data_IF_139356824923
#
_entry.id   IF_139356824923
#
_cell.length_a   1.000
_cell.length_b   1.000
_cell.length_c   1.000
_cell.angle_alpha   90.00
_cell.angle_beta   90.00
_cell.angle_gamma   90.00
#
_symmetry.space_group_name_H-M   'P 1'
#
loop_
_entity.id
_entity.type
_entity.pdbx_description
1 polymer ?
#
# COMPACT_ATOMS: atom_id res chain seq x y z
N UNK A 1 9.28 6.75 22.58
CA UNK A 1 9.55 5.50 21.83
C UNK A 1 9.04 5.66 20.47
N UNK A 2 7.53 6.23 20.35
CA UNK A 2 6.94 6.47 19.00
C UNK A 2 7.19 7.62 18.10
N UNK A 3 8.32 8.67 19.00
CA UNK A 3 8.70 10.09 18.69
C UNK A 3 9.58 10.11 18.10
N UNK A 4 10.70 9.02 18.56
CA UNK A 4 12.04 8.07 17.87
C UNK A 4 11.63 7.55 16.54
N UNK A 5 10.54 6.36 16.82
CA UNK A 5 10.14 5.82 15.19
C UNK A 5 9.74 6.83 14.28
N UNK A 6 8.89 8.01 14.64
CA UNK A 6 8.72 8.87 13.43
C UNK A 6 10.00 9.62 12.51
N UNK A 7 10.85 9.93 13.63
CA UNK A 7 12.23 10.40 13.28
C UNK A 7 13.04 9.66 12.60
N UNK A 8 13.16 8.14 13.12
CA UNK A 8 13.64 7.63 11.83
C UNK A 8 12.98 7.43 10.67
N UNK A 9 11.81 6.90 10.94
CA UNK A 9 10.95 6.62 9.44
C UNK A 9 11.20 7.93 8.92
N UNK A 10 11.00 9.06 9.06
CA UNK A 10 10.74 10.30 8.20
C UNK A 10 12.36 10.92 7.84
N UNK A 11 13.19 10.19 8.48
CA UNK A 11 14.78 10.45 8.26
C UNK A 11 15.09 9.50 6.91
N UNK A 12 14.47 8.25 7.44
CA UNK A 12 14.50 7.00 6.28
C UNK A 12 13.76 7.50 4.34
N UNK A 13 12.62 8.29 4.81
CA UNK A 13 11.69 8.76 3.92
C UNK A 13 13.09 10.08 2.92
N UNK A 14 13.41 10.62 4.05
CA UNK A 14 14.43 11.60 3.32
C UNK A 14 15.41 11.18 2.22
N UNK A 15 16.15 10.13 3.08
CA UNK A 15 17.37 9.44 2.85
C UNK A 15 16.47 8.61 1.15
N UNK A 16 15.86 7.59 1.41
CA UNK A 16 15.45 7.22 0.36
C UNK A 16 15.39 8.16 -1.32
N UNK A 17 14.11 9.23 -0.80
CA UNK A 17 13.84 10.20 -1.35
C UNK A 17 14.95 10.62 -2.35
N UNK A 18 15.96 11.08 -1.57
CA UNK A 18 17.41 11.60 -2.17
C UNK A 18 17.98 10.63 -2.80
N UNK A 19 18.04 9.50 -2.54
CA UNK A 19 18.87 8.54 -2.69
C UNK A 19 18.26 7.99 -4.41
N UNK A 20 16.97 8.36 -4.47
CA UNK A 20 16.17 7.87 -5.65
C UNK A 20 16.29 9.19 -6.84
N UNK A 21 16.95 10.36 -6.39
CA UNK A 21 16.92 11.26 -7.60
C UNK A 21 18.38 11.39 -7.87
N UNK A 22 19.22 10.80 -6.95
CA UNK A 22 20.65 11.33 -7.21
C UNK A 22 21.13 9.56 -8.09
N UNK A 23 20.51 8.36 -7.59
CA UNK A 23 21.74 7.39 -8.12
C UNK A 23 19.71 6.71 -9.18
N UNK A 24 19.39 6.14 -8.62
CA UNK A 24 18.08 5.45 -9.07
C UNK A 24 17.47 6.27 -10.64
N UNK A 25 17.39 7.85 -10.46
CA UNK A 25 16.96 8.42 -11.76
C UNK A 25 18.13 8.00 -12.82
N UNK A 26 19.81 8.10 -12.61
CA UNK A 26 20.40 7.87 -13.46
C UNK A 26 20.74 6.31 -13.84
N UNK A 27 20.32 5.45 -12.96
CA UNK A 27 20.70 4.02 -13.46
C UNK A 27 19.46 3.22 -14.37
N UNK A 28 20.31 2.27 -15.33
CA UNK A 28 19.13 1.86 -16.14
C UNK A 28 18.04 1.02 -16.05
N UNK A 29 16.29 1.08 -15.88
CA UNK A 29 15.53 0.13 -14.92
C UNK A 29 16.13 -1.21 -15.00
N UNK A 30 15.91 -1.31 -13.75
CA UNK A 30 16.38 -2.84 -13.08
C UNK A 30 15.14 -3.28 -11.83
N UNK A 31 15.23 -4.59 -11.53
CA UNK A 31 14.37 -4.99 -10.38
C UNK A 31 14.64 -4.33 -8.65
N UNK A 32 16.32 -4.19 -8.30
CA UNK A 32 16.73 -4.00 -7.34
C UNK A 32 16.39 -2.43 -7.10
N UNK A 33 16.25 -1.50 -7.58
CA UNK A 33 16.73 -0.34 -6.68
C UNK A 33 14.82 0.65 -7.27
N UNK A 34 15.36 1.94 -7.04
CA UNK A 34 14.08 3.07 -6.83
C UNK A 34 12.69 2.46 -6.91
N UNK A 35 11.76 3.26 -7.88
CA UNK A 35 10.54 2.84 -8.19
C UNK A 35 10.32 1.87 -9.22
N UNK A 36 9.48 1.05 -8.84
CA UNK A 36 9.83 -0.34 -9.89
C UNK A 36 8.28 -1.10 -9.49
N UNK A 37 7.74 -0.08 -10.48
CA UNK A 37 6.13 -0.66 -11.51
C UNK A 37 6.27 -1.27 -12.55
N UNK A 38 5.30 -2.06 -13.47
CA UNK A 38 5.68 -3.00 -14.86
C UNK A 38 6.00 -1.80 -15.49
N UNK A 39 5.37 -0.43 -15.70
CA UNK A 39 5.74 0.76 -16.48
C UNK A 39 7.28 1.11 -16.78
N UNK A 40 7.90 1.07 -15.38
CA UNK A 40 8.86 1.79 -14.84
C UNK A 40 10.04 1.08 -15.73
N UNK A 41 9.78 -0.53 -16.07
CA UNK A 41 10.86 -1.34 -16.27
C UNK A 41 10.65 -1.70 -17.92
N UNK A 42 10.03 -0.93 -18.75
CA UNK A 42 9.89 -1.10 -19.80
C UNK A 42 11.32 0.17 -20.53
N UNK A 43 10.10 1.66 -19.96
CA UNK A 43 11.40 2.33 -20.68
C UNK A 43 12.02 3.14 -19.70
N UNK A 44 13.39 3.82 -20.05
CA UNK A 44 14.30 4.11 -19.37
C UNK A 44 13.49 5.46 -19.15
N UNK A 45 13.37 6.24 -20.08
CA UNK A 45 12.85 8.04 -20.38
C UNK A 45 11.05 7.84 -19.23
N UNK A 46 10.76 6.84 -18.86
CA UNK A 46 9.94 6.91 -18.01
C UNK A 46 10.02 6.41 -16.57
N UNK A 47 11.03 5.37 -16.70
CA UNK A 47 12.10 4.98 -15.24
C UNK A 47 12.52 6.57 -14.88
N UNK A 48 13.55 7.07 -15.31
CA UNK A 48 14.25 8.67 -14.78
C UNK A 48 13.09 9.61 -14.38
N UNK A 49 11.91 9.85 -15.07
CA UNK A 49 10.97 10.71 -15.06
C UNK A 49 10.11 10.25 -13.65
N UNK A 50 10.24 8.63 -13.90
CA UNK A 50 9.40 8.25 -12.20
C UNK A 50 10.34 8.15 -10.99
N UNK A 51 11.43 7.93 -10.86
CA UNK A 51 12.53 7.79 -9.95
C UNK A 51 12.67 9.31 -9.16
N UNK A 52 12.90 10.59 -10.26
CA UNK A 52 12.67 11.85 -10.25
C UNK A 52 11.71 12.38 -9.04
N UNK A 53 10.35 12.11 -9.88
CA UNK A 53 8.99 12.43 -9.05
C UNK A 53 9.22 11.72 -7.54
N UNK A 54 8.90 10.74 -7.82
CA UNK A 54 8.95 9.68 -6.57
C UNK A 54 10.21 10.13 -5.03
N UNK A 55 11.37 10.13 -5.86
CA UNK A 55 12.19 10.64 -4.97
C UNK A 55 11.51 12.43 -4.07
N UNK A 56 11.27 13.18 -5.13
CA UNK A 56 11.01 13.94 -5.05
C UNK A 56 9.83 14.88 -3.65
N UNK A 57 8.55 13.67 -4.16
CA UNK A 57 7.45 13.52 -3.25
C UNK A 57 7.92 12.96 -2.17
N UNK A 58 8.77 11.75 -1.79
CA UNK A 58 9.12 10.75 -0.76
C UNK A 58 10.04 11.80 0.18
N UNK A 59 10.80 12.78 -0.16
CA UNK A 59 11.18 13.59 0.54
C UNK A 59 10.83 14.65 0.64
N UNK A 60 9.82 15.46 -0.26
CA UNK A 60 8.74 16.26 0.92
C UNK A 60 8.06 15.26 1.80
N UNK A 61 7.07 13.99 1.61
CA UNK A 61 6.85 13.48 2.85
C UNK A 61 7.85 13.49 4.21
N UNK A 62 8.74 13.20 3.83
CA UNK A 62 9.61 12.92 5.44
C UNK A 62 10.02 14.62 5.68
N UNK A 63 9.89 15.23 4.77
CA UNK A 63 9.99 16.78 5.61
C UNK A 63 8.59 17.42 6.40
N UNK A 64 7.40 16.95 5.81
CA UNK A 64 6.36 17.18 6.20
C UNK A 64 6.15 15.95 7.18
N UNK A 65 6.30 15.47 7.43
CA UNK A 65 5.86 14.30 8.32
C UNK A 65 6.68 14.43 9.89
N UNK A 66 7.95 15.01 9.54
CA UNK A 66 8.84 15.61 10.72
C UNK A 66 7.25 17.25 11.40
N UNK A 67 6.97 17.87 10.31
CA UNK A 67 6.25 18.79 11.20
C UNK A 67 4.97 18.43 11.73
N UNK A 68 4.35 17.54 10.65
CA UNK A 68 2.97 16.90 11.60
C UNK A 68 3.13 16.41 13.05
N UNK A 69 4.27 15.36 13.28
CA UNK A 69 5.31 15.38 14.51
C UNK A 69 5.55 16.42 15.66
N UNK A 70 5.79 17.29 15.07
CA UNK A 70 5.81 18.23 15.93
C UNK A 70 4.51 19.00 16.20
N UNK A 71 3.64 19.50 15.38
CA UNK A 71 2.52 20.08 15.91
C UNK A 71 1.75 18.96 16.63
N UNK A 72 1.26 18.75 15.96
CA UNK A 72 0.04 17.18 15.86
C UNK A 72 0.28 15.60 17.03
N UNK A 73 1.79 15.52 17.02
CA UNK A 73 2.63 14.59 17.73
C UNK A 73 2.68 13.37 16.81
N UNK A 74 3.68 12.73 17.64
CA UNK A 74 3.73 11.00 16.67
C UNK A 74 3.17 10.39 16.19
N UNK A 75 2.26 10.32 16.54
CA UNK A 75 0.68 9.05 16.11
C UNK A 75 0.38 9.61 14.51
N UNK A 76 0.03 11.31 14.69
CA UNK A 76 -0.14 11.85 13.19
C UNK A 76 0.38 11.53 12.41
N UNK A 77 2.31 11.66 12.59
CA UNK A 77 2.55 11.85 11.58
C UNK A 77 3.44 10.48 11.31
N UNK A 78 2.70 9.22 11.86
CA UNK A 78 2.81 7.46 11.48
C UNK A 78 1.24 7.82 10.44
N UNK A 79 0.37 8.34 10.75
CA UNK A 79 -0.91 8.74 9.95
C UNK A 79 -0.56 8.87 9.17
N UNK A 80 -0.31 10.39 8.83
CA UNK A 80 0.24 10.56 7.48
C UNK A 80 1.31 10.28 6.59
N UNK A 81 2.33 9.48 6.87
CA UNK A 81 3.19 9.08 6.17
C UNK A 81 1.91 7.64 5.55
N UNK A 82 1.52 6.65 6.61
CA UNK A 82 1.52 5.45 5.85
C UNK A 82 -0.18 5.66 5.00
N UNK A 83 -0.61 7.03 5.10
CA UNK A 83 -1.66 7.53 4.06
C UNK A 83 -0.78 7.65 2.86
N UNK A 84 0.13 8.91 3.15
CA UNK A 84 0.44 9.62 1.73
C UNK A 84 1.31 9.34 0.77
N UNK A 85 2.34 7.86 1.58
CA UNK A 85 3.02 6.87 0.68
C UNK A 85 2.06 6.21 0.15
N UNK A 86 1.16 5.41 0.54
CA UNK A 86 0.51 4.61 -0.02
C UNK A 86 -0.23 5.43 -1.29
N UNK A 87 -1.29 6.72 -0.83
CA UNK A 87 -1.33 7.27 -1.84
C UNK A 87 -0.90 7.74 -3.42
N UNK A 88 0.25 8.50 -2.74
CA UNK A 88 1.52 7.97 -3.86
C UNK A 88 2.32 7.51 -4.83
N UNK A 89 2.20 6.50 -4.05
CA UNK A 89 2.76 5.32 -5.04
C UNK A 89 1.46 4.45 -5.58
N UNK A 90 0.30 4.62 -5.29
CA UNK A 90 -0.57 4.25 -5.64
C UNK A 90 -0.98 5.11 -7.33
N UNK A 91 -1.39 6.43 -7.15
CA UNK A 91 -1.16 7.74 -7.73
C UNK A 91 -0.22 7.51 -9.43
N UNK A 92 1.04 7.48 -8.39
CA UNK A 92 2.76 7.94 -9.32
C UNK A 92 2.90 5.97 -10.17
N UNK A 93 1.96 5.01 -9.64
CA UNK A 93 1.85 3.69 -10.63
C UNK A 93 0.96 4.18 -11.80
N UNK A 94 -0.34 4.71 -11.76
CA UNK A 94 -1.34 4.47 -13.02
C UNK A 94 -1.05 5.97 -13.59
N UNK A 95 0.02 6.57 -13.02
CA UNK A 95 -0.18 8.22 -13.78
C UNK A 95 1.35 7.61 -15.13
N UNK A 96 2.11 6.92 -14.36
CA UNK A 96 3.07 6.44 -15.55
C UNK A 96 2.92 5.13 -16.40
N UNK A 97 1.63 4.69 -15.65
CA UNK A 97 1.07 3.23 -16.87
C UNK A 97 0.83 4.23 -17.81
N UNK A 98 0.15 4.95 -17.46
CA UNK A 98 -0.85 6.30 -19.01
C UNK A 98 0.20 6.91 -19.46
N UNK A 99 1.33 7.13 -18.91
CA UNK A 99 2.24 7.96 -19.82
C UNK A 99 3.24 6.44 -20.82
N UNK A 100 3.62 5.90 -20.17
CA UNK A 100 4.12 4.72 -20.72
C UNK A 100 2.63 4.27 -22.01
N UNK A 101 1.58 4.48 -22.19
CA UNK A 101 0.61 3.77 -23.08
C UNK A 101 0.68 5.09 -23.95
N UNK A 102 1.32 5.88 -23.71
CA UNK A 102 1.16 7.22 -24.50
C UNK A 102 2.71 7.55 -25.53
N UNK A 103 3.75 6.65 -24.78
CA UNK A 103 4.99 6.63 -25.59
C UNK A 103 5.17 5.58 -26.26
N UNK A 104 4.73 4.24 -25.71
CA UNK A 104 4.96 3.26 -26.64
C UNK A 104 3.95 2.77 -27.47
N UNK A 105 2.87 3.52 -27.76
CA UNK A 105 1.76 3.91 -28.83
C UNK A 105 0.88 2.45 -28.74
N UNK A 106 -0.41 2.69 -28.54
CA UNK A 106 -1.17 1.84 -29.46
C UNK A 106 -1.24 2.57 -30.32
N UNK A 107 -0.40 2.39 -31.59
CA UNK A 107 -0.76 2.79 -32.55
C UNK A 107 -1.53 2.08 -33.47
N UNK A 108 -2.63 2.87 -33.56
CA UNK A 108 -3.87 2.81 -34.56
C UNK A 108 -2.96 3.33 -35.72
N UNK A 109 -2.74 2.58 -36.55
CA UNK A 109 -2.06 3.00 -37.91
C UNK A 109 -0.86 2.88 -38.41
N UNK A 110 -0.32 1.82 -38.19
CA UNK A 110 0.54 0.39 -38.77
C UNK A 110 0.13 -0.59 -39.37
N UNK A 111 0.22 -0.32 -40.81
CA UNK A 111 -0.68 -1.62 -41.43
C UNK A 111 -0.25 -3.10 -40.90
N UNK A 112 0.96 -3.02 -40.25
CA UNK A 112 1.93 -4.64 -39.52
C UNK A 112 2.26 -3.60 -38.19
N UNK A 113 2.14 -3.96 -36.77
CA UNK A 113 2.74 -3.70 -35.86
C UNK A 113 4.34 -4.66 -35.84
N UNK A 114 5.50 -4.01 -35.63
CA UNK A 114 6.81 -4.54 -35.76
C UNK A 114 7.17 -5.50 -34.85
N UNK A 115 6.39 -5.80 -33.91
CA UNK A 115 6.43 -6.98 -33.31
C UNK A 115 5.65 -7.26 -31.96
N UNK A 116 3.76 -8.06 -32.09
CA UNK A 116 3.55 -7.90 -30.80
C UNK A 116 3.77 -8.77 -29.54
N UNK A 117 4.01 -7.55 -28.46
CA UNK A 117 4.63 -7.64 -27.32
C UNK A 117 3.70 -8.39 -26.35
N UNK A 118 3.90 -9.48 -25.86
CA UNK A 118 2.85 -10.11 -24.72
C UNK A 118 2.46 -9.23 -23.54
N UNK A 119 1.84 -8.40 -23.88
CA UNK A 119 0.96 -7.79 -22.42
C UNK A 119 0.29 -8.57 -21.32
N UNK A 120 0.77 -8.20 -19.86
CA UNK A 120 -0.06 -8.62 -18.85
C UNK A 120 -1.36 -8.48 -18.88
N UNK A 121 -2.01 -9.56 -18.40
CA UNK A 121 -3.56 -9.62 -18.18
C UNK A 121 -3.37 -9.64 -16.32
N UNK A 122 -4.27 -9.07 -16.16
CA UNK A 122 -4.57 -8.60 -14.54
C UNK A 122 -5.85 -8.90 -14.37
N UNK A 123 -5.89 -9.79 -13.69
CA UNK A 123 -7.39 -10.26 -12.96
C UNK A 123 -7.60 -9.52 -11.71
N UNK A 124 -8.84 -8.83 -11.29
CA UNK A 124 -9.39 -8.05 -10.17
C UNK A 124 -10.16 -8.63 -9.14
N UNK A 125 -10.17 -10.50 -9.22
CA UNK A 125 -10.98 -11.07 -8.12
C UNK A 125 -10.19 -10.39 -6.45
N UNK A 126 -9.04 -10.34 -6.50
CA UNK A 126 -8.53 -10.15 -5.16
C UNK A 126 -8.84 -7.99 -4.74
N UNK A 127 -9.20 -7.48 -5.75
CA UNK A 127 -9.60 -5.96 -5.55
C UNK A 127 -10.87 -6.51 -5.22
N UNK A 128 -11.78 -6.95 -5.98
CA UNK A 128 -13.47 -7.03 -5.70
C UNK A 128 -13.63 -7.26 -3.95
N UNK A 129 -12.61 -8.50 -3.92
CA UNK A 129 -12.42 -8.99 -2.28
C UNK A 129 -12.11 -8.00 -1.48
N UNK A 130 -11.26 -6.73 -1.91
CA UNK A 130 -10.44 -5.86 -0.98
C UNK A 130 -11.82 -4.68 -0.49
N UNK A 131 -12.39 -4.34 -1.63
CA UNK A 131 -13.81 -3.88 -1.69
C UNK A 131 -14.71 -4.19 -0.83
N UNK A 132 -14.98 -5.00 -0.89
CA UNK A 132 -15.87 -5.93 0.01
C UNK A 132 -15.83 -5.74 1.06
N UNK A 133 -14.63 -6.76 1.48
CA UNK A 133 -13.81 -5.93 2.67
C UNK A 133 -13.90 -4.31 3.30
N UNK A 134 -13.81 -3.48 2.90
CA UNK A 134 -13.60 -2.28 2.94
C UNK A 134 -15.22 -1.95 3.20
N UNK A 135 -15.94 -1.93 2.42
CA UNK A 135 -17.60 -2.00 2.54
C UNK A 135 -17.92 -2.27 3.88
N UNK A 136 -17.96 -3.78 3.94
CA UNK A 136 -18.40 -4.39 4.91
C UNK A 136 -17.45 -3.82 6.35
N UNK A 137 -16.59 -3.91 6.67
CA UNK A 137 -16.40 -2.95 7.54
C UNK A 137 -16.59 -1.61 7.90
N UNK A 138 -16.78 -0.95 6.72
CA UNK A 138 -17.41 0.15 6.85
C UNK A 138 -19.44 0.52 7.33
N UNK A 139 -19.80 -0.68 6.83
CA UNK A 139 -20.60 -0.93 7.14
C UNK A 139 -21.05 -1.26 8.60
N UNK A 140 -20.43 -2.23 9.07
CA UNK A 140 -19.95 -2.65 10.69
C UNK A 140 -19.93 -1.47 11.65
N UNK A 141 -18.84 -0.57 11.11
CA UNK A 141 -18.36 0.56 11.94
C UNK A 141 -19.55 1.58 11.67
N UNK A 142 -20.15 1.51 11.25
CA UNK A 142 -21.51 2.45 10.84
C UNK A 142 -22.76 2.08 12.16
N UNK A 143 -22.98 1.27 12.07
CA UNK A 143 -23.83 0.54 12.51
C UNK A 143 -23.07 0.35 13.96
N UNK A 144 -22.19 -0.14 14.34
CA UNK A 144 -21.31 0.04 15.70
C UNK A 144 -21.65 1.38 16.12
N UNK A 145 -21.28 2.49 15.73
CA UNK A 145 -20.61 3.83 15.94
C UNK A 145 -21.79 4.42 17.18
N UNK A 146 -23.25 3.87 17.45
CA UNK A 146 -24.22 5.10 18.09
C UNK A 146 -24.08 3.95 19.37
N UNK A 147 -23.18 2.81 19.47
CA UNK A 147 -22.75 1.98 20.94
C UNK A 147 -21.62 1.99 21.41
N UNK A 148 -20.48 2.98 20.59
CA UNK A 148 -19.43 3.23 20.99
C UNK A 148 -18.99 4.20 21.91
N UNK A 149 -18.54 3.99 22.84
CA UNK A 149 -18.01 5.38 24.10
C UNK A 149 -17.33 6.36 23.54
N UNK A 150 -17.52 7.29 24.29
CA UNK A 150 -16.76 9.05 23.33
C UNK A 150 -15.30 8.89 22.77
N UNK A 151 -14.46 8.07 24.08
CA UNK A 151 -12.99 7.86 23.99
C UNK A 151 -13.00 6.27 23.84
N UNK A 152 -12.03 5.66 22.59
CA UNK A 152 -11.83 4.42 21.90
C UNK A 152 -10.19 4.00 22.60
N UNK A 153 -10.03 3.05 23.21
CA UNK A 153 -8.93 2.06 23.15
C UNK A 153 -8.46 1.15 22.09
N UNK A 154 -7.59 1.88 21.12
CA UNK A 154 -7.26 1.78 19.61
C UNK A 154 -5.87 0.94 19.69
N UNK A 155 -5.15 1.09 20.65
CA UNK A 155 -3.66 0.17 20.86
C UNK A 155 -3.85 -0.14 22.00
N UNK A 156 -2.87 -1.50 21.82
CA UNK A 156 -2.55 -2.22 23.37
C UNK A 156 -1.11 -2.75 23.23
N UNK A 157 -0.65 -3.28 24.41
CA UNK A 157 0.71 -3.58 24.63
C UNK A 157 0.68 -5.24 24.90
N UNK A 158 1.83 -5.52 24.72
CA UNK A 158 1.67 -7.58 24.65
C UNK A 158 0.90 -8.10 25.96
N UNK A 159 0.60 -7.28 27.01
CA UNK A 159 -0.35 -7.73 28.01
C UNK A 159 -1.82 -7.54 27.67
N UNK A 160 -2.08 -6.83 26.05
CA UNK A 160 -3.36 -6.44 26.21
C UNK A 160 -3.51 -5.55 27.09
N UNK A 161 -2.66 -4.15 27.52
CA UNK A 161 -3.49 -3.29 28.11
C UNK A 161 -3.74 -2.44 27.10
N UNK A 162 -5.20 -1.55 27.52
CA UNK A 162 -4.74 0.05 26.50
C UNK A 162 -3.97 1.02 26.72
N UNK A 163 -2.76 1.13 25.80
CA UNK A 163 -1.78 1.95 26.17
C UNK A 163 -2.04 3.44 24.88
N UNK A 164 -3.10 3.12 24.00
CA UNK A 164 -3.18 4.30 23.27
C UNK A 164 -4.92 4.90 22.63
N UNK A 165 -5.29 5.82 23.08
CA UNK A 165 -6.83 6.42 23.31
C UNK A 165 -7.56 7.52 21.97
N UNK A 166 -8.35 7.29 21.39
CA UNK A 166 -8.86 8.25 20.62
C UNK A 166 -10.38 8.78 20.73
N UNK A 167 -10.44 10.15 20.32
CA UNK A 167 -12.13 10.24 20.32
C UNK A 167 -12.87 9.07 19.46
N UNK A 168 -13.94 8.85 19.38
CA UNK A 168 -14.98 7.79 18.44
C UNK A 168 -15.04 8.50 16.94
N UNK A 169 -14.89 9.59 16.59
CA UNK A 169 -14.42 10.23 15.68
C UNK A 169 -13.04 9.85 14.55
N UNK A 170 -12.12 10.44 15.55
CA UNK A 170 -10.81 10.11 15.03
C UNK A 170 -10.89 8.47 14.67
N UNK A 171 -10.90 7.58 15.74
CA UNK A 171 -10.90 6.62 15.39
C UNK A 171 -11.82 5.91 13.81
N UNK A 172 -12.84 6.26 13.77
CA UNK A 172 -13.70 6.15 12.74
C UNK A 172 -12.91 6.73 11.33
N UNK A 173 -12.67 7.56 11.48
CA UNK A 173 -12.32 8.53 10.12
C UNK A 173 -10.93 8.25 9.95
N UNK A 174 -9.81 7.88 10.94
CA UNK A 174 -8.47 7.28 10.99
C UNK A 174 -8.25 6.15 10.49
N UNK A 175 -9.01 5.28 10.58
CA UNK A 175 -8.73 3.57 10.31
C UNK A 175 -9.71 3.55 9.23
N UNK A 176 -10.83 4.26 8.59
CA UNK A 176 -11.87 3.79 7.36
C UNK A 176 -10.53 4.79 6.48
N UNK A 177 -9.77 5.99 6.08
CA UNK A 177 -9.17 6.71 5.63
C UNK A 177 -7.99 5.82 5.24
N UNK A 178 -7.24 5.00 6.26
CA UNK A 178 -6.09 4.30 6.43
C UNK A 178 -6.16 2.78 5.65
N UNK A 179 -7.43 2.19 5.68
CA UNK A 179 -8.45 1.23 4.89
C UNK A 179 -8.43 1.69 3.66
N UNK A 180 -9.25 3.11 3.29
CA UNK A 180 -9.22 3.01 1.98
C UNK A 180 -7.87 3.24 0.97
N UNK A 181 -6.88 3.90 1.78
CA UNK A 181 -5.57 4.38 1.25
C UNK A 181 -4.59 3.17 0.77
N UNK A 182 -5.27 1.90 1.65
CA UNK A 182 -4.09 0.80 1.61
C UNK A 182 -4.79 0.21 0.01
N UNK A 183 -6.49 0.03 0.56
CA UNK A 183 -7.02 -0.65 -0.89
C UNK A 183 -7.05 0.11 -2.26
N UNK A 184 -6.97 0.99 -1.86
CA UNK A 184 -6.63 2.14 -3.45
C UNK A 184 -5.06 1.71 -3.73
N UNK A 185 -4.21 2.04 -2.80
CA UNK A 185 -3.21 1.96 -3.14
C UNK A 185 -2.43 0.95 -4.19
N UNK A 186 -3.02 -0.45 -3.21
CA UNK A 186 -2.51 -1.75 -3.96
C UNK A 186 -3.28 -1.89 -5.04
N UNK A 187 -4.45 -1.77 -5.53
CA UNK A 187 -5.26 -1.97 -6.36
C UNK A 187 -5.17 -1.29 -7.42
N UNK A 188 -4.41 0.12 -7.57
CA UNK A 188 -3.95 0.93 -8.77
C UNK A 188 -2.61 0.59 -9.26
N UNK A 189 -1.36 0.28 -7.99
CA UNK A 189 -0.51 -0.92 -8.52
C UNK A 189 -0.57 -1.92 -9.43
N UNK A 190 -1.70 -2.64 -9.00
CA UNK A 190 -1.99 -3.77 -9.77
C UNK A 190 -2.79 -3.28 -10.87
N UNK A 191 -3.96 -2.53 -11.25
CA UNK A 191 -4.21 -2.15 -12.48
C UNK A 191 -3.27 -1.44 -13.00
N UNK A 192 -2.33 -1.11 -12.46
CA UNK A 192 -1.34 -0.04 -13.07
C UNK A 192 -0.35 -0.84 -14.46
N UNK A 193 -0.91 -2.71 -13.71
CA UNK A 193 0.31 -3.70 -14.48
C UNK A 193 -0.61 -4.12 -15.78
N UNK A 194 -1.95 -3.68 -15.70
CA UNK A 194 -2.88 -4.08 -16.43
C UNK A 194 -2.52 -3.55 -18.43
N UNK A 195 -2.02 -4.46 -19.07
CA UNK A 195 -1.50 -3.98 -20.76
C UNK A 195 -0.63 -3.74 -20.95
N UNK A 196 0.73 -4.00 -19.78
CA UNK A 196 2.14 -3.16 -19.83
C UNK A 196 2.62 -4.35 -20.85
N UNK A 197 3.17 -4.09 -21.76
CA UNK A 197 4.53 -4.98 -22.47
C UNK A 197 5.19 -5.76 -21.32
N UNK A 198 5.38 -7.04 -21.32
CA UNK A 198 5.68 -7.63 -20.58
C UNK A 198 7.68 -7.96 -21.23
N UNK A 199 8.57 -7.32 -20.62
CA UNK A 199 9.74 -7.22 -21.09
C UNK A 199 10.65 -8.88 -21.73
N UNK A 200 11.10 -8.90 -21.98
CA UNK A 200 11.73 -9.84 -22.70
C UNK A 200 13.11 -10.29 -21.99
N UNK A 201 13.22 -9.55 -20.90
CA UNK A 201 14.54 -9.93 -19.76
C UNK A 201 13.74 -10.96 -18.92
N UNK A 202 14.14 -11.80 -18.85
CA UNK A 202 13.82 -12.71 -17.62
C UNK A 202 13.96 -12.50 -16.22
N UNK A 203 14.54 -11.75 -16.12
CA UNK A 203 15.05 -11.26 -14.66
C UNK A 203 13.65 -10.07 -14.56
N UNK A 204 13.57 -9.15 -15.61
CA UNK A 204 12.35 -8.28 -15.04
C UNK A 204 10.91 -8.93 -14.76
N UNK A 205 10.87 -9.90 -16.13
CA UNK A 205 9.82 -10.49 -16.24
C UNK A 205 9.38 -11.42 -15.40
N UNK A 206 10.60 -11.75 -14.40
CA UNK A 206 10.26 -12.66 -12.83
C UNK A 206 9.82 -11.92 -12.08
N UNK A 207 10.67 -10.46 -11.53
CA UNK A 207 10.17 -9.19 -10.89
C UNK A 207 8.63 -9.21 -11.16
N UNK A 208 7.94 -8.72 -12.25
CA UNK A 208 6.94 -8.26 -12.50
C UNK A 208 6.05 -8.98 -12.05
N UNK A 209 6.01 -10.43 -12.43
CA UNK A 209 5.33 -11.55 -12.22
C UNK A 209 4.75 -11.70 -10.45
N UNK A 210 6.20 -11.83 -10.10
CA UNK A 210 6.33 -12.57 -8.84
C UNK A 210 5.70 -10.60 -7.77
N UNK A 211 5.83 -9.66 -8.64
CA UNK A 211 5.31 -8.72 -7.61
C UNK A 211 4.15 -8.53 -7.97
N UNK A 212 3.23 -8.98 -9.19
CA UNK A 212 1.27 -9.26 -9.37
C UNK A 212 1.06 -9.88 -8.11
N UNK A 213 1.54 -11.13 -8.33
CA UNK A 213 1.54 -11.88 -7.00
C UNK A 213 1.31 -11.78 -5.59
N UNK A 214 2.37 -11.04 -5.34
CA UNK A 214 2.61 -10.25 -4.22
C UNK A 214 1.72 -9.38 -3.79
N UNK A 215 1.38 -8.71 -4.37
CA UNK A 215 0.31 -7.52 -4.63
C UNK A 215 -1.39 -8.30 -4.29
N UNK A 216 -1.62 -9.40 -4.85
CA UNK A 216 -2.84 -9.71 -4.90
C UNK A 216 -3.04 -10.43 -3.60
N UNK A 217 -1.69 -10.71 -3.15
CA UNK A 217 -1.54 -11.59 -1.33
C UNK A 217 -1.79 -10.81 -0.72
N UNK A 218 -1.25 -9.43 -0.92
CA UNK A 218 -1.03 -8.46 0.07
C UNK A 218 -2.73 -7.53 0.08
N UNK A 219 -3.46 -7.18 -1.16
CA UNK A 219 -4.70 -7.04 -0.42
C UNK A 219 -5.76 -8.03 0.08
N UNK A 220 -5.77 -9.23 -0.39
CA UNK A 220 -6.15 -10.03 0.53
C UNK A 220 -5.86 -9.85 1.89
N UNK A 221 -4.74 -10.09 2.52
CA UNK A 221 -4.26 -10.17 3.36
C UNK A 221 -4.36 -9.06 4.46
N UNK A 222 -4.04 -7.83 3.93
CA UNK A 222 -3.87 -6.82 4.72
C UNK A 222 -5.80 -6.28 4.98
N UNK A 223 -6.63 -6.95 3.87
CA UNK A 223 -7.65 -6.24 4.46
C UNK A 223 -8.74 -7.23 5.04
N UNK A 224 -7.98 -8.45 5.22
CA UNK A 224 -8.55 -9.57 6.52
C UNK A 224 -8.21 -8.95 7.45
N UNK A 225 -6.77 -8.40 7.47
CA UNK A 225 -6.33 -7.59 8.96
C UNK A 225 -7.02 -6.32 9.27
N UNK A 226 -7.24 -5.58 7.96
CA UNK A 226 -7.42 -4.69 8.66
C UNK A 226 -9.01 -4.54 9.17
N UNK A 227 -10.18 -5.33 8.46
CA UNK A 227 -11.37 -5.91 9.15
C UNK A 227 -11.37 -6.41 11.01
N UNK A 228 -10.46 -7.33 10.73
CA UNK A 228 -10.32 -7.78 12.03
C UNK A 228 -9.34 -6.88 13.06
N UNK A 229 -8.75 -5.79 12.75
CA UNK A 229 -8.61 -4.92 13.61
C UNK A 229 -9.55 -4.15 14.07
N UNK A 230 -10.32 -3.77 13.16
CA UNK A 230 -11.63 -2.79 14.09
C UNK A 230 -12.43 -3.49 14.63
N UNK A 231 -12.85 -4.70 13.95
CA UNK A 231 -13.67 -5.75 14.62
C UNK A 231 -13.17 -5.70 16.18
N UNK A 232 -12.02 -6.19 16.41
CA UNK A 232 -11.49 -6.37 17.70
C UNK A 232 -11.30 -5.44 18.59
N UNK A 233 -11.10 -4.08 17.86
CA UNK A 233 -11.17 -2.57 18.68
C UNK A 233 -12.65 -2.33 18.65
N UNK A 234 -13.75 -2.67 18.26
CA UNK A 234 -14.90 -2.32 18.45
C UNK A 234 -15.32 -3.47 19.48
N UNK A 235 -15.08 -4.73 19.60
CA UNK A 235 -15.48 -5.63 20.69
C UNK A 235 -14.89 -5.32 21.71
N UNK A 236 -13.87 -4.98 22.06
CA UNK A 236 -13.09 -4.47 23.44
C UNK A 236 -13.72 -3.59 23.39
N UNK A 237 -14.00 -2.44 22.99
CA UNK A 237 -14.17 -1.01 23.60
C UNK A 237 -16.07 -1.13 24.07
N UNK A 238 -17.12 -2.43 23.01
CA UNK A 238 -18.63 -2.61 23.96
C UNK A 238 -18.07 -3.64 25.27
N UNK A 239 -16.94 -4.47 25.76
CA UNK A 239 -17.27 -5.39 26.39
C UNK A 239 -16.04 -4.95 27.24
N UNK A 240 -15.02 -4.34 27.01
CA UNK A 240 -14.25 -4.22 27.98
C UNK A 240 -13.28 -5.09 28.91
N UNK A 241 -12.93 -6.24 27.90
CA UNK A 241 -11.69 -7.34 27.97
C UNK A 241 -11.93 -7.82 26.70
N UNK A 242 -10.39 -8.06 26.28
CA UNK A 242 -10.15 -9.04 25.41
C UNK A 242 -9.90 -10.55 26.07
N UNK A 243 -10.48 -11.35 25.38
CA UNK A 243 -10.63 -13.06 25.08
C UNK A 243 -9.20 -13.69 25.04
N UNK A 244 -8.33 -14.75 25.28
CA UNK A 244 -7.29 -14.89 23.85
C UNK A 244 -7.71 -15.45 23.15
N UNK A 245 -8.60 -15.72 22.70
CA UNK A 245 -9.13 -16.00 21.28
C UNK A 245 -9.08 -15.20 20.61
N UNK A 246 -8.81 -13.71 21.03
CA UNK A 246 -9.34 -12.95 19.90
C UNK A 246 -7.95 -12.32 19.12
N UNK A 247 -6.77 -12.64 20.43
CA UNK A 247 -5.38 -12.26 19.58
C UNK A 247 -4.94 -13.23 18.54
N UNK A 248 -5.53 -14.49 18.76
CA UNK A 248 -5.12 -15.40 18.16
C UNK A 248 -5.94 -15.58 16.51
N UNK A 249 -6.92 -14.81 16.68
CA UNK A 249 -7.80 -14.63 15.42
C UNK A 249 -6.92 -13.40 14.53
N UNK A 250 -6.44 -12.87 14.87
CA UNK A 250 -5.58 -11.99 14.09
C UNK A 250 -4.16 -12.21 13.35
N UNK A 251 -3.81 -13.10 14.18
CA UNK A 251 -2.35 -13.88 13.59
C UNK A 251 -2.24 -15.12 12.43
N UNK A 252 -3.41 -15.85 13.15
CA UNK A 252 -3.80 -16.87 12.34
C UNK A 252 -3.78 -16.97 10.43
N UNK A 253 -5.35 -16.22 10.52
CA UNK A 253 -5.93 -15.88 8.95
C UNK A 253 -4.89 -15.21 8.38
N UNK A 254 -4.29 -14.05 8.56
CA UNK A 254 -3.43 -13.47 7.91
C UNK A 254 -2.31 -13.79 7.71
N UNK A 255 -1.07 -14.71 8.67
CA UNK A 255 -0.37 -15.19 8.31
C UNK A 255 -0.80 -16.88 7.18
N UNK A 256 -1.71 -17.52 7.61
CA UNK A 256 -2.06 -18.55 6.74
C UNK A 256 -2.45 -18.23 4.98
N UNK A 257 -2.95 -16.92 4.89
CA UNK A 257 -2.95 -16.33 3.41
C UNK A 257 -1.71 -15.77 2.56
N UNK A 258 -0.81 -15.12 3.81
CA UNK A 258 0.68 -14.95 3.34
C UNK A 258 1.75 -16.08 3.02
N UNK A 259 1.30 -17.32 3.75
CA UNK A 259 2.19 -18.32 3.33
C UNK A 259 1.89 -19.06 2.58
N UNK A 260 0.11 -19.27 2.13
CA UNK A 260 -0.64 -20.12 0.89
C UNK A 260 -0.17 -19.70 -0.27
N UNK A 261 0.12 -17.59 -0.43
CA UNK A 261 0.26 -17.37 -1.73
C UNK A 261 1.99 -17.29 -1.36
N UNK A 262 2.67 -17.57 -0.34
CA UNK A 262 4.28 -17.46 -0.67
C UNK A 262 4.68 -18.89 -1.52
N UNK A 263 4.03 -19.84 -0.90
CA UNK A 263 4.67 -21.70 -1.22
C UNK A 263 3.85 -21.74 -2.62
N UNK A 264 2.72 -20.78 -3.15
CA UNK A 264 2.68 -21.44 -4.76
C UNK A 264 3.95 -21.10 -5.53
N UNK A 265 4.09 -22.43 -6.32
CA UNK A 265 5.33 -21.86 -6.92
C UNK A 265 5.03 -21.29 -8.18
N UNK A 266 5.79 -20.27 -8.85
CA UNK A 266 5.95 -19.51 -10.28
C UNK A 266 5.67 -20.92 -11.59
N UNK A 267 4.67 -21.10 -11.91
CA UNK A 267 4.31 -21.29 -12.67
C UNK A 267 4.44 -20.90 -13.96
#
# INVERSE_FOLDING_TARGET
MIELLVGILSLALVVGGLASLRFSSTTEPNPYSGFRVPATLVSRRVWRRANRLMGILITIIGFSSLLVSLILGALHAVFFIAISVACTSGSLSLYFSSILEKETGREEGGEKPLKILQVIKVSYEAVVFACLSLITTSLYLVSSYPALPDIIAVHFDVYGRPNYFMTKGDFTATFLILFTALVYSLSAILASAHKVPLSSDSEKKRYVLSMIKAIKASLIALSILMTMVVLLIVHYNSHSYFTYSDIILLALPTLAVFLLYSIKKIS
#
